data_IF_786616976300
#
_entry.id   IF_786616976300
#
_cell.length_a   1.000
_cell.length_b   1.000
_cell.length_c   1.000
_cell.angle_alpha   90.00
_cell.angle_beta   90.00
_cell.angle_gamma   90.00
#
_symmetry.space_group_name_H-M   'P 1'
#
loop_
_entity.id
_entity.type
_entity.pdbx_description
1 polymer ?
#
# COMPACT_ATOMS: atom_id res chain seq x y z
N UNK A 1 31.99 -42.04 8.91
CA UNK A 1 32.95 -42.12 9.05
C UNK A 1 33.29 -43.50 8.76
N UNK A 2 34.34 -43.71 8.11
CA UNK A 2 35.63 -44.99 7.59
C UNK A 2 36.64 -44.88 8.01
N UNK A 3 36.80 -46.37 9.03
CA UNK A 3 38.09 -46.17 9.36
C UNK A 3 39.70 -47.25 8.56
N UNK A 4 38.61 -47.47 7.17
CA UNK A 4 39.26 -49.08 6.72
C UNK A 4 40.49 -48.38 5.81
N UNK A 5 41.00 -47.51 5.78
CA UNK A 5 42.15 -46.99 5.35
C UNK A 5 43.63 -47.15 6.56
N UNK A 6 43.19 -47.01 7.79
CA UNK A 6 44.00 -48.07 8.95
C UNK A 6 44.89 -49.21 8.66
N UNK A 7 46.33 -48.93 8.65
CA UNK A 7 46.99 -50.66 8.36
C UNK A 7 48.17 -50.43 9.57
N UNK A 8 48.00 -51.66 9.87
CA UNK A 8 49.52 -52.16 10.55
C UNK A 8 50.76 -53.06 9.67
N UNK A 9 51.66 -52.48 10.25
CA UNK A 9 52.76 -53.06 9.54
C UNK A 9 52.93 -54.56 9.54
N UNK A 10 53.05 -55.01 10.03
CA UNK A 10 53.15 -56.59 10.76
C UNK A 10 52.00 -57.42 10.45
N UNK A 11 50.62 -56.36 10.29
CA UNK A 11 49.32 -57.16 9.93
C UNK A 11 48.93 -57.97 11.41
N UNK A 12 48.73 -57.16 12.43
CA UNK A 12 48.06 -57.23 13.32
C UNK A 12 46.54 -56.99 13.30
N UNK A 13 45.78 -57.92 13.50
CA UNK A 13 44.33 -56.74 13.46
C UNK A 13 43.98 -55.40 14.68
N UNK A 14 43.46 -54.66 13.83
CA UNK A 14 43.20 -53.62 14.38
C UNK A 14 42.13 -53.28 15.29
N UNK A 15 42.27 -52.80 16.71
CA UNK A 15 40.74 -51.89 17.61
C UNK A 15 40.74 -50.69 17.04
N UNK A 16 39.51 -50.20 16.95
CA UNK A 16 39.66 -48.74 16.79
C UNK A 16 38.63 -48.28 17.98
N UNK A 17 39.12 -46.90 18.33
CA UNK A 17 38.25 -45.72 19.29
C UNK A 17 38.05 -44.67 18.48
N UNK A 18 36.72 -44.13 18.33
CA UNK A 18 36.22 -42.61 17.71
C UNK A 18 35.69 -41.92 18.88
N UNK A 19 36.02 -40.57 19.06
CA UNK A 19 35.53 -39.52 19.84
C UNK A 19 35.47 -38.66 19.08
N UNK A 20 34.44 -37.82 19.58
CA UNK A 20 34.45 -36.59 19.34
C UNK A 20 35.19 -35.35 20.75
N UNK A 21 36.29 -34.63 19.81
CA UNK A 21 36.62 -34.21 20.63
C UNK A 21 36.23 -32.57 20.56
N UNK A 22 35.37 -31.81 19.85
CA UNK A 22 34.70 -30.53 20.16
C UNK A 22 33.65 -30.88 19.46
N UNK A 23 32.20 -30.21 19.79
CA UNK A 23 31.07 -30.11 19.64
C UNK A 23 30.27 -28.49 19.65
N UNK A 24 29.68 -28.06 18.83
CA UNK A 24 28.87 -26.62 18.87
C UNK A 24 27.92 -27.02 20.51
N UNK A 25 28.17 -25.55 20.72
CA UNK A 25 27.84 -25.25 22.11
C UNK A 25 26.32 -25.92 22.31
N UNK A 26 25.85 -26.19 23.52
CA UNK A 26 24.87 -26.81 23.38
C UNK A 26 24.36 -28.39 23.06
N UNK A 27 25.44 -29.04 22.16
CA UNK A 27 25.11 -30.11 21.23
C UNK A 27 25.11 -31.17 22.63
N UNK A 28 24.17 -32.31 22.12
CA UNK A 28 24.42 -33.86 22.89
C UNK A 28 24.49 -35.19 22.05
N UNK A 29 24.77 -34.25 21.06
CA UNK A 29 25.14 -35.91 19.84
C UNK A 29 25.84 -36.71 20.67
N UNK A 30 26.36 -38.34 20.61
CA UNK A 30 26.81 -39.07 20.26
C UNK A 30 27.70 -39.45 19.32
N UNK A 31 28.59 -40.52 19.25
CA UNK A 31 28.97 -41.55 18.46
C UNK A 31 28.36 -42.49 18.16
N UNK A 32 27.51 -42.76 17.17
CA UNK A 32 26.87 -44.91 17.42
C UNK A 32 28.09 -45.21 16.85
N UNK A 33 28.43 -46.75 17.33
CA UNK A 33 29.38 -47.29 16.98
C UNK A 33 30.55 -47.16 17.19
N UNK A 34 31.43 -46.42 18.33
CA UNK A 34 32.51 -45.61 18.55
C UNK A 34 33.80 -46.66 18.69
N UNK A 35 33.38 -47.81 18.81
CA UNK A 35 34.78 -49.26 18.86
C UNK A 35 34.76 -49.92 17.37
N UNK A 36 34.21 -49.67 16.65
CA UNK A 36 34.58 -50.45 15.47
C UNK A 36 34.53 -49.43 14.17
N UNK A 37 35.09 -50.45 13.21
CA UNK A 37 35.79 -49.67 12.02
C UNK A 37 35.02 -48.42 11.21
N UNK A 38 33.98 -48.40 11.38
CA UNK A 38 32.67 -47.21 11.05
C UNK A 38 32.09 -46.64 12.29
N UNK A 39 32.39 -45.57 12.26
CA UNK A 39 30.94 -44.53 13.19
C UNK A 39 30.19 -43.89 12.44
N UNK A 40 29.07 -43.20 13.23
CA UNK A 40 28.00 -42.57 12.38
C UNK A 40 27.59 -41.69 13.71
N UNK A 41 27.47 -40.39 13.16
CA UNK A 41 26.09 -39.63 14.05
C UNK A 41 25.23 -38.49 13.04
N UNK A 42 24.38 -38.10 14.07
CA UNK A 42 23.64 -36.71 13.22
C UNK A 42 23.27 -35.33 13.77
N UNK A 43 24.13 -34.86 13.54
CA UNK A 43 24.47 -33.33 13.81
C UNK A 43 23.15 -33.28 14.24
N UNK A 44 22.84 -32.56 15.34
CA UNK A 44 22.25 -32.42 16.28
C UNK A 44 21.70 -30.17 16.41
N UNK A 45 22.85 -29.76 15.94
CA UNK A 45 23.25 -28.56 15.93
C UNK A 45 24.00 -27.74 15.20
N UNK A 46 23.91 -26.67 14.42
CA UNK A 46 24.90 -26.06 13.69
C UNK A 46 26.55 -25.50 13.76
N UNK A 47 27.17 -25.79 13.53
CA UNK A 47 28.81 -25.30 13.97
C UNK A 47 29.53 -26.97 13.51
N UNK A 48 30.47 -26.61 14.07
CA UNK A 48 31.66 -27.57 14.13
C UNK A 48 31.90 -28.65 14.94
N UNK A 49 31.88 -30.07 14.09
CA UNK A 49 32.31 -31.00 14.76
C UNK A 49 33.86 -31.52 14.49
N UNK A 50 34.69 -32.07 15.61
CA UNK A 50 35.61 -32.66 15.43
C UNK A 50 36.09 -34.20 15.98
N UNK A 51 35.81 -34.86 14.61
CA UNK A 51 36.02 -36.45 15.02
C UNK A 51 37.26 -36.93 15.12
N UNK A 52 37.45 -37.48 15.87
CA UNK A 52 38.80 -38.23 15.75
C UNK A 52 38.93 -39.43 16.04
N UNK A 53 40.05 -40.53 15.09
CA UNK A 53 40.35 -42.11 14.99
C UNK A 53 41.73 -41.57 15.52
N UNK A 54 41.47 -43.00 16.83
CA UNK A 54 42.45 -43.41 17.30
C UNK A 54 42.62 -45.27 16.75
N UNK A 55 43.44 -46.31 16.16
CA UNK A 55 44.06 -47.35 16.28
C UNK A 55 44.36 -47.86 17.03
N UNK A 56 44.53 -49.40 17.59
CA UNK A 56 45.10 -50.23 18.52
C UNK A 56 45.42 -51.13 17.74
N UNK A 57 46.78 -52.04 17.49
CA UNK A 57 47.45 -53.39 16.98
C UNK A 57 47.37 -54.02 17.54
N UNK A 58 46.93 -53.87 19.08
CA UNK A 58 47.21 -55.04 20.22
C UNK A 58 48.46 -54.45 21.48
N UNK A 59 49.37 -53.66 20.78
CA UNK A 59 50.44 -53.35 21.56
C UNK A 59 50.42 -51.70 21.97
N UNK A 60 50.01 -50.88 21.03
CA UNK A 60 50.26 -49.49 20.79
C UNK A 60 49.32 -48.54 20.33
N UNK A 61 48.86 -47.96 20.92
CA UNK A 61 47.80 -46.60 19.96
C UNK A 61 48.51 -45.88 18.73
N UNK A 62 47.49 -45.59 17.66
CA UNK A 62 47.96 -44.49 17.12
C UNK A 62 48.02 -43.29 17.34
N UNK A 63 48.85 -42.56 16.20
CA UNK A 63 48.64 -40.87 16.32
C UNK A 63 46.78 -40.65 16.45
N UNK A 64 46.40 -39.51 16.76
CA UNK A 64 44.84 -39.53 16.59
C UNK A 64 45.11 -39.04 15.07
N UNK A 65 43.71 -39.44 14.35
CA UNK A 65 43.66 -38.87 13.01
C UNK A 65 42.36 -37.89 12.77
N UNK A 66 42.21 -37.00 12.32
CA UNK A 66 40.98 -35.91 12.71
C UNK A 66 40.26 -35.63 11.41
N UNK A 67 38.12 -35.42 11.28
CA UNK A 67 37.86 -35.34 10.65
C UNK A 67 36.90 -33.91 11.16
N UNK A 68 36.66 -33.15 10.24
CA UNK A 68 36.30 -31.60 10.62
C UNK A 68 34.82 -31.83 9.79
N UNK A 69 33.53 -31.96 10.45
CA UNK A 69 32.47 -31.80 9.87
C UNK A 69 31.76 -30.28 10.40
N UNK A 70 31.44 -29.77 8.94
CA UNK A 70 30.79 -28.31 9.54
C UNK A 70 29.23 -28.27 9.16
N UNK A 71 28.03 -27.71 9.85
CA UNK A 71 26.88 -27.94 9.83
C UNK A 71 26.53 -26.35 9.89
N UNK A 72 26.07 -26.06 8.46
CA UNK A 72 25.11 -24.86 8.85
C UNK A 72 24.26 -24.62 9.57
N UNK A 73 23.84 -23.70 9.69
CA UNK A 73 22.32 -23.23 10.54
C UNK A 73 21.33 -23.41 8.84
N UNK A 74 19.96 -23.92 9.38
CA UNK A 74 19.13 -23.31 8.68
C UNK A 74 18.37 -22.43 8.04
N UNK A 75 18.78 -21.71 7.01
CA UNK A 75 18.46 -20.10 6.93
C UNK A 75 16.78 -19.59 7.11
N UNK A 76 16.67 -19.03 8.28
CA UNK A 76 14.92 -18.50 8.25
C UNK A 76 14.58 -18.13 7.20
N UNK A 77 12.83 -18.38 6.96
CA UNK A 77 12.45 -17.62 6.03
C UNK A 77 12.07 -15.80 6.08
N UNK A 78 12.85 -14.69 5.11
CA UNK A 78 12.63 -13.63 5.94
C UNK A 78 10.93 -13.26 5.90
N UNK A 79 10.52 -11.93 6.63
CA UNK A 79 9.35 -11.40 6.94
C UNK A 79 8.89 -9.94 6.23
N UNK A 80 8.20 -10.36 5.21
CA UNK A 80 7.85 -9.12 4.41
C UNK A 80 6.60 -8.05 5.32
N UNK A 81 7.09 -6.87 5.34
CA UNK A 81 6.29 -5.99 6.09
C UNK A 81 5.81 -4.90 4.91
N UNK A 82 4.57 -4.91 4.36
CA UNK A 82 4.44 -3.94 3.01
C UNK A 82 3.70 -2.61 3.82
N UNK A 83 3.84 -1.84 5.19
CA UNK A 83 3.44 -1.19 5.70
C UNK A 83 1.73 -0.68 6.10
N UNK A 84 1.52 0.13 6.60
CA UNK A 84 -0.01 0.26 6.65
C UNK A 84 -0.69 0.51 5.96
N UNK A 85 -2.55 0.51 5.74
CA UNK A 85 -3.66 0.81 4.98
C UNK A 85 -3.82 2.39 5.24
N UNK A 86 -4.10 2.82 3.93
CA UNK A 86 -3.94 4.47 4.29
C UNK A 86 -5.41 4.96 3.22
N UNK A 87 -5.96 6.20 3.07
CA UNK A 87 -6.52 6.69 2.16
C UNK A 87 -5.98 7.78 1.82
N UNK A 88 -6.09 8.23 0.38
CA UNK A 88 -5.45 9.46 -0.39
C UNK A 88 -6.56 10.11 -0.95
N UNK A 89 -5.79 10.95 -1.94
CA UNK A 89 -6.64 11.77 -2.98
C UNK A 89 -6.12 11.10 -4.32
N UNK A 90 -7.24 10.44 -4.86
CA UNK A 90 -7.09 10.60 -6.20
C UNK A 90 -6.24 11.50 -6.95
N UNK A 91 -5.60 11.20 -8.32
CA UNK A 91 -4.05 11.74 -8.68
C UNK A 91 -3.03 11.88 -7.58
N UNK A 92 -2.85 11.92 -6.37
CA UNK A 92 -1.90 11.97 -5.47
C UNK A 92 -0.66 10.52 -5.55
N UNK A 93 0.46 10.82 -5.79
CA UNK A 93 1.96 9.83 -5.40
C UNK A 93 1.65 9.23 -4.31
N UNK A 94 1.51 8.34 -4.06
CA UNK A 94 1.68 7.04 -3.19
C UNK A 94 3.05 6.75 -3.39
N UNK A 95 3.84 6.92 -1.88
CA UNK A 95 4.82 5.76 -1.69
C UNK A 95 4.55 4.77 -1.19
N UNK A 96 5.34 3.61 -0.88
CA UNK A 96 4.78 2.03 -0.20
C UNK A 96 6.36 2.55 0.72
N UNK A 97 6.09 1.59 1.48
CA UNK A 97 7.22 1.19 2.65
C UNK A 97 7.62 0.04 3.17
N UNK A 98 8.72 -0.68 3.00
CA UNK A 98 8.87 -2.22 2.96
C UNK A 98 9.89 -2.25 3.97
N UNK A 99 11.10 -0.80 4.61
CA UNK A 99 11.62 -1.13 5.23
C UNK A 99 11.56 -1.88 6.99
N UNK A 100 10.54 -2.05 7.07
CA UNK A 100 10.00 -2.09 8.18
C UNK A 100 10.50 -4.31 8.07
N UNK A 101 10.04 -4.63 7.08
CA UNK A 101 11.09 -6.06 6.36
C UNK A 101 12.13 -6.26 7.02
N UNK A 102 12.14 -7.44 7.93
CA UNK A 102 13.20 -8.13 8.35
C UNK A 102 13.57 -8.99 8.04
N UNK A 103 14.75 -9.59 8.31
CA UNK A 103 15.65 -11.05 8.53
C UNK A 103 16.25 -11.59 9.62
N UNK A 104 15.87 -12.98 9.94
CA UNK A 104 16.52 -13.08 11.35
C UNK A 104 17.62 -12.91 11.89
N UNK A 105 18.72 -13.53 10.14
CA UNK A 105 20.33 -13.44 10.78
C UNK A 105 20.96 -12.23 10.48
N UNK A 106 19.97 -11.52 9.44
CA UNK A 106 20.45 -10.03 9.60
C UNK A 106 20.78 -9.56 8.11
N UNK A 107 20.35 -10.66 6.70
CA UNK A 107 20.77 -10.56 5.95
C UNK A 107 20.21 -9.55 5.13
N UNK A 108 20.94 -9.07 3.75
CA UNK A 108 20.50 -8.37 3.05
C UNK A 108 19.23 -8.81 2.35
N UNK A 109 17.87 -7.81 2.45
CA UNK A 109 16.71 -8.51 1.89
C UNK A 109 16.64 -7.27 -0.02
N UNK A 110 16.36 -8.53 -0.76
CA UNK A 110 15.71 -7.59 -1.94
C UNK A 110 13.99 -7.59 -1.75
N UNK A 111 13.94 -6.54 -2.75
CA UNK A 111 12.42 -6.36 -2.47
C UNK A 111 11.86 -6.45 -4.10
N UNK A 112 10.63 -7.52 -3.88
CA UNK A 112 9.73 -7.08 -4.89
C UNK A 112 8.41 -7.10 -4.70
N UNK A 113 7.58 -5.84 -5.61
CA UNK A 113 6.49 -5.45 -5.61
C UNK A 113 5.66 -5.43 -6.52
N UNK A 114 4.07 -6.27 -6.62
CA UNK A 114 3.44 -6.06 -7.23
C UNK A 114 1.86 -5.09 -6.97
N UNK A 115 1.64 -4.62 -7.96
CA UNK A 115 0.16 -3.69 -7.38
C UNK A 115 -0.96 -4.13 -8.56
N UNK A 116 -2.17 -4.28 -8.18
CA UNK A 116 -3.39 -4.34 -8.47
C UNK A 116 -4.28 -3.13 -8.09
N UNK A 117 -4.39 -2.32 -9.00
CA UNK A 117 -5.49 -1.17 -9.14
C UNK A 117 -7.22 -1.37 -9.42
N UNK A 118 -8.35 -0.43 -9.03
CA UNK A 118 -8.94 -0.69 -9.09
C UNK A 118 -9.62 -0.59 -11.40
N UNK A 119 -10.72 -1.08 -11.28
CA UNK A 119 -11.09 -0.74 -12.98
C UNK A 119 -10.92 0.11 -13.41
N UNK A 120 -10.49 0.16 -14.55
CA UNK A 120 -10.01 1.03 -15.34
C UNK A 120 -8.53 2.01 -15.15
N UNK A 121 -8.07 1.69 -13.89
CA UNK A 121 -6.62 2.07 -13.25
C UNK A 121 -5.82 1.65 -14.38
N UNK A 122 -4.80 2.50 -15.07
CA UNK A 122 -3.57 2.21 -15.42
C UNK A 122 -2.16 2.65 -14.51
N UNK A 123 -1.82 2.08 -13.32
CA UNK A 123 -1.15 2.82 -12.24
C UNK A 123 -0.10 1.84 -12.32
N UNK A 124 1.10 2.10 -12.33
CA UNK A 124 2.13 0.94 -12.47
C UNK A 124 3.30 1.89 -10.89
N UNK A 125 3.61 0.43 -10.91
CA UNK A 125 4.96 0.68 -10.20
C UNK A 125 6.19 1.15 -10.48
N UNK A 126 6.49 2.46 -9.70
CA UNK A 126 8.39 2.81 -10.56
C UNK A 126 9.19 2.09 -9.01
N UNK A 127 10.56 2.05 -9.67
CA UNK A 127 11.26 1.50 -8.51
C UNK A 127 10.71 -0.07 -7.86
N UNK A 128 9.32 -0.82 -8.68
CA UNK A 128 9.21 -1.65 -7.71
C UNK A 128 10.01 -3.01 -7.22
N UNK A 129 11.40 -2.84 -7.61
CA UNK A 129 12.88 -3.94 -6.46
C UNK A 129 13.25 -2.98 -5.57
N UNK A 130 12.94 -1.66 -5.13
CA UNK A 130 13.07 -1.23 -4.34
C UNK A 130 12.61 -1.50 -2.86
N UNK A 131 13.14 -0.97 -1.84
CA UNK A 131 12.20 -1.14 -0.57
C UNK A 131 11.09 0.05 -0.22
N UNK A 132 11.13 1.21 -1.04
CA UNK A 132 10.16 2.54 -1.21
C UNK A 132 9.84 2.46 -2.76
N UNK A 133 8.91 1.37 -3.71
CA UNK A 133 8.12 2.28 -4.37
C UNK A 133 7.04 3.10 -4.38
N UNK A 134 7.21 3.80 -5.94
CA UNK A 134 6.15 4.76 -5.91
C UNK A 134 5.26 4.35 -6.78
N UNK A 135 3.78 4.99 -7.10
CA UNK A 135 2.88 4.98 -7.95
C UNK A 135 1.66 6.02 -7.87
N UNK A 136 1.17 6.51 -9.18
CA UNK A 136 0.37 7.40 -9.07
C UNK A 136 -1.00 7.10 -9.05
N UNK A 137 -2.38 7.34 -8.27
CA UNK A 137 -3.27 7.02 -7.64
C UNK A 137 -4.23 7.34 -9.01
N UNK A 138 -4.28 6.79 -10.01
CA UNK A 138 -4.91 7.40 -11.08
C UNK A 138 -6.66 7.82 -11.08
N UNK A 139 -7.13 6.05 -10.41
CA UNK A 139 -8.55 6.08 -10.38
C UNK A 139 -9.12 6.04 -8.80
N UNK A 140 -10.19 6.28 -8.83
CA UNK A 140 -10.95 6.03 -7.22
C UNK A 140 -11.03 4.43 -7.14
N UNK A 141 -10.68 3.89 -6.10
CA UNK A 141 -10.84 2.78 -5.65
C UNK A 141 -10.05 2.05 -4.68
N UNK A 142 -9.76 0.74 -4.52
CA UNK A 142 -8.68 0.37 -3.76
C UNK A 142 -7.88 -0.41 -4.68
N UNK A 143 -6.81 0.30 -4.10
CA UNK A 143 -5.16 -0.38 -4.68
C UNK A 143 -4.63 -1.26 -3.91
N UNK A 144 -4.44 -2.49 -4.27
CA UNK A 144 -3.51 -3.32 -3.04
C UNK A 144 -1.80 -3.63 -3.79
N UNK A 145 -1.29 -3.52 -2.77
CA UNK A 145 0.07 -3.77 -2.91
C UNK A 145 0.51 -4.24 -2.19
N UNK A 146 1.34 -5.91 -3.20
CA UNK A 146 1.90 -6.94 -2.68
C UNK A 146 3.65 -6.57 -2.41
N UNK A 147 3.76 -7.39 -1.69
CA UNK A 147 5.59 -7.12 -1.50
C UNK A 147 6.11 -8.62 -1.25
N UNK A 148 6.80 -9.07 -1.41
CA UNK A 148 7.88 -10.45 -0.88
C UNK A 148 9.66 -9.88 -1.10
N UNK A 149 10.02 -10.05 0.19
CA UNK A 149 11.28 -9.84 0.23
C UNK A 149 11.97 -11.29 -0.03
N UNK A 150 13.72 -11.00 -0.22
CA UNK A 150 14.02 -12.02 -0.16
C UNK A 150 15.39 -11.89 -0.24
N UNK A 151 16.17 -12.93 1.08
CA UNK A 151 17.56 -13.11 1.35
C UNK A 151 18.83 -13.27 0.85
N UNK A 152 18.48 -13.52 -0.39
CA UNK A 152 19.40 -14.06 -0.78
C UNK A 152 19.64 -16.02 -1.65
N UNK A 153 18.52 -16.29 -0.68
CA UNK A 153 17.98 -17.69 -0.56
C UNK A 153 16.62 -18.26 -0.45
N UNK A 154 16.07 -17.53 0.28
CA UNK A 154 14.30 -17.95 0.25
C UNK A 154 13.45 -16.56 0.11
N UNK A 155 12.15 -16.77 -0.47
CA UNK A 155 11.32 -16.01 -1.29
C UNK A 155 10.48 -15.67 0.97
N UNK A 156 10.17 -14.65 1.51
CA UNK A 156 9.00 -14.36 2.38
C UNK A 156 7.47 -15.04 1.43
N UNK A 157 6.82 -15.25 2.81
CA UNK A 157 4.87 -15.03 2.13
C UNK A 157 4.97 -13.44 2.36
N UNK A 158 4.10 -13.56 1.21
CA UNK A 158 3.68 -12.33 0.66
C UNK A 158 2.79 -11.15 1.84
N UNK A 159 3.47 -10.12 1.64
CA UNK A 159 2.67 -8.84 2.48
C UNK A 159 1.75 -8.17 1.69
N UNK A 160 0.81 -7.32 2.13
CA UNK A 160 -0.45 -6.91 1.13
C UNK A 160 -0.54 -5.67 2.37
N UNK A 161 -0.41 -4.43 1.41
CA UNK A 161 -1.14 -3.41 2.04
C UNK A 161 -2.17 -2.92 0.73
N UNK A 162 -3.14 -1.98 1.39
CA UNK A 162 -4.42 -1.65 0.77
C UNK A 162 -4.00 0.05 0.84
N UNK A 163 -4.26 0.86 -0.35
CA UNK A 163 -4.47 2.41 -0.33
C UNK A 163 -5.45 2.53 -0.66
N UNK A 164 -6.64 2.75 -0.20
CA UNK A 164 -8.12 3.32 -1.09
C UNK A 164 -8.00 5.18 -1.48
N UNK A 165 -7.97 5.45 -2.86
CA UNK A 165 -7.70 6.42 -3.38
C UNK A 165 -9.54 7.12 -3.48
N UNK A 166 -9.53 8.26 -3.19
CA UNK A 166 -10.73 8.52 -3.18
C UNK A 166 -11.13 10.09 -3.34
N UNK A 167 -12.23 9.96 -4.14
CA UNK A 167 -12.45 12.21 -4.44
C UNK A 167 -12.98 12.10 -2.82
N UNK A 168 -12.31 13.60 -2.53
CA UNK A 168 -12.66 14.20 -1.27
C UNK A 168 -13.50 14.98 -1.13
N UNK A 169 -14.24 15.37 -2.05
CA UNK A 169 -15.20 16.44 -2.02
C UNK A 169 -16.21 15.85 -2.74
N UNK A 170 -17.64 15.56 -1.92
CA UNK A 170 -18.35 15.29 -2.03
C UNK A 170 -19.56 16.72 -1.85
N UNK A 171 -20.54 16.24 -3.13
CA UNK A 171 -21.95 17.41 -3.48
C UNK A 171 -22.95 16.83 -2.96
N UNK A 172 -23.84 17.70 -2.11
CA UNK A 172 -24.92 17.37 -1.84
C UNK A 172 -25.92 18.35 -2.57
N UNK A 173 -27.12 17.72 -3.12
CA UNK A 173 -28.05 18.71 -3.67
C UNK A 173 -29.32 18.29 -2.34
N UNK A 174 -30.68 18.89 -2.98
CA UNK A 174 -31.72 18.42 -1.97
C UNK A 174 -32.29 17.20 -2.40
N UNK A 175 -31.90 16.38 -3.26
CA UNK A 175 -31.98 15.30 -3.30
C UNK A 175 -30.92 14.26 -3.34
N UNK A 176 -30.28 14.51 -1.80
CA UNK A 176 -29.00 13.45 -1.26
C UNK A 176 -27.77 14.07 -2.00
N UNK A 177 -26.99 12.79 -1.92
CA UNK A 177 -25.29 12.70 -2.23
C UNK A 177 -25.59 12.96 -4.02
N UNK A 178 -24.72 13.84 -4.81
CA UNK A 178 -24.43 13.86 -5.73
C UNK A 178 -22.94 13.73 -6.50
N UNK A 179 -22.62 13.44 -7.58
CA UNK A 179 -21.28 12.88 -7.88
C UNK A 179 -20.70 14.50 -8.60
N UNK A 180 -19.35 15.14 -8.73
CA UNK A 180 -18.82 15.84 -9.46
C UNK A 180 -18.01 14.70 -10.29
N UNK A 181 -18.22 15.44 -11.56
CA UNK A 181 -18.80 16.58 -12.29
C UNK A 181 -20.32 16.74 -12.51
N UNK A 182 -20.98 17.55 -12.05
CA UNK A 182 -22.07 17.60 -11.74
C UNK A 182 -22.69 18.75 -13.13
N UNK A 183 -23.95 17.40 -13.50
CA UNK A 183 -24.55 18.36 -14.77
C UNK A 183 -26.09 18.37 -14.58
N UNK A 184 -27.09 19.74 -14.50
CA UNK A 184 -28.43 19.43 -14.22
C UNK A 184 -29.22 20.78 -15.56
N UNK A 185 -29.76 19.90 -15.69
CA UNK A 185 -31.22 21.10 -16.68
C UNK A 185 -32.33 20.46 -16.89
N UNK A 186 -33.12 22.02 -16.07
CA UNK A 186 -34.36 22.20 -15.27
C UNK A 186 -35.51 23.10 -15.77
N UNK A 187 -36.46 23.31 -15.75
CA UNK A 187 -37.53 24.51 -15.77
C UNK A 187 -38.57 24.17 -14.59
N UNK A 188 -38.73 25.62 -13.91
CA UNK A 188 -39.28 26.15 -12.56
C UNK A 188 -40.18 27.19 -12.94
N UNK A 189 -41.51 27.60 -12.82
CA UNK A 189 -42.47 28.21 -12.34
C UNK A 189 -42.73 28.92 -11.03
N UNK A 190 -42.43 29.64 -10.42
CA UNK A 190 -42.94 30.11 -9.28
C UNK A 190 -43.73 31.48 -9.11
N UNK A 191 -44.66 31.77 -8.31
CA UNK A 191 -45.36 33.22 -7.81
C UNK A 191 -45.10 33.12 -6.75
N UNK A 192 -44.50 34.16 -6.38
CA UNK A 192 -43.90 34.97 -4.80
C UNK A 192 -45.14 36.14 -4.81
N UNK A 193 -46.27 35.43 -3.48
CA UNK A 193 -47.21 36.85 -3.15
C UNK A 193 -46.80 37.70 -2.46
N UNK A 194 -46.00 38.80 -2.27
CA UNK A 194 -46.00 39.51 -1.12
C UNK A 194 -44.34 39.34 -0.42
N UNK A 195 -43.46 39.13 -1.16
CA UNK A 195 -42.28 38.97 -0.04
C UNK A 195 -40.53 39.30 -1.30
N UNK A 196 -39.68 38.91 -0.96
CA UNK A 196 -38.19 39.83 -1.57
C UNK A 196 -38.39 39.37 -2.84
N UNK A 197 -37.61 40.70 -3.53
CA UNK A 197 -37.58 40.22 -5.07
C UNK A 197 -36.38 38.75 -5.19
N UNK A 198 -35.96 38.67 -3.96
CA UNK A 198 -35.02 37.28 -4.21
C UNK A 198 -35.41 36.20 -4.31
N UNK A 199 -35.01 35.21 -5.11
CA UNK A 199 -35.83 33.97 -5.68
C UNK A 199 -34.78 32.38 -5.45
N UNK A 200 -34.94 31.91 -4.43
CA UNK A 200 -33.89 30.67 -4.41
C UNK A 200 -34.27 29.72 -5.24
N UNK A 201 -33.45 29.18 -6.23
CA UNK A 201 -33.53 28.35 -7.10
C UNK A 201 -33.28 26.84 -6.59
N UNK A 202 -32.30 26.84 -6.01
CA UNK A 202 -31.80 25.14 -5.46
C UNK A 202 -30.39 25.63 -3.91
N UNK A 203 -30.17 24.84 -3.60
CA UNK A 203 -29.45 24.61 -2.41
C UNK A 203 -28.43 23.42 -2.65
N UNK A 204 -27.50 23.34 -2.06
CA UNK A 204 -26.08 22.46 -2.42
C UNK A 204 -25.13 22.47 -1.11
N UNK A 205 -24.66 21.64 -1.12
CA UNK A 205 -23.84 22.08 0.02
C UNK A 205 -22.27 20.66 -0.83
N UNK A 206 -21.34 21.76 -0.42
CA UNK A 206 -19.73 20.99 -0.67
C UNK A 206 -19.34 20.56 0.63
N UNK A 207 -18.53 18.86 0.65
CA UNK A 207 -18.12 18.88 2.11
C UNK A 207 -16.71 18.35 1.55
N UNK A 208 -15.71 18.44 2.04
CA UNK A 208 -13.91 17.76 2.33
C UNK A 208 -14.09 17.11 2.97
N UNK A 209 -14.27 15.89 2.66
CA UNK A 209 -13.61 14.37 3.64
C UNK A 209 -12.45 14.46 3.52
N UNK A 210 -11.73 14.59 2.96
CA UNK A 210 -10.18 14.72 2.75
C UNK A 210 -9.53 15.54 1.84
N UNK A 211 -8.49 16.65 1.66
CA UNK A 211 -7.63 17.37 1.45
C UNK A 211 -8.71 18.81 1.38
N UNK A 212 -8.10 20.03 0.56
CA UNK A 212 -8.62 21.27 0.12
C UNK A 212 -8.47 21.13 -1.34
N UNK A 213 -9.92 22.33 -0.75
CA UNK A 213 -10.27 22.62 -2.53
C UNK A 213 -10.65 23.93 -2.48
N UNK A 214 -10.40 24.51 -3.46
CA UNK A 214 -10.44 26.01 -4.50
C UNK A 214 -11.23 26.03 -5.21
N UNK A 215 -12.66 26.49 -5.18
CA UNK A 215 -13.35 26.85 -6.14
C UNK A 215 -12.80 28.27 -7.04
N UNK A 216 -13.22 27.74 -8.12
CA UNK A 216 -12.59 28.76 -9.91
C UNK A 216 -13.56 28.47 -10.50
N UNK A 217 -13.42 29.63 -11.61
CA UNK A 217 -14.31 30.10 -12.72
C UNK A 217 -15.46 29.80 -12.16
N UNK A 218 -15.77 30.73 -11.57
CA UNK A 218 -17.19 31.06 -10.79
C UNK A 218 -18.11 31.61 -11.97
N UNK A 219 -19.35 31.45 -12.86
CA UNK A 219 -20.28 32.04 -13.47
C UNK A 219 -21.54 31.57 -13.23
N UNK A 220 -22.02 33.08 -13.30
CA UNK A 220 -23.67 32.75 -13.01
C UNK A 220 -23.99 33.94 -14.38
N UNK A 221 -24.74 33.18 -15.43
CA UNK A 221 -25.28 34.01 -16.67
C UNK A 221 -26.94 33.74 -16.94
N UNK A 222 -27.47 34.44 -17.26
CA UNK A 222 -28.92 34.61 -17.99
C UNK A 222 -28.65 34.82 -19.98
N UNK A 223 -29.95 34.27 -20.45
CA UNK A 223 -29.67 34.91 -21.99
C UNK A 223 -30.83 36.10 -22.39
N UNK A 224 -30.95 36.96 -21.05
CA UNK A 224 -31.77 38.16 -21.08
C UNK A 224 -30.36 39.38 -20.14
N UNK A 225 -30.77 40.84 -20.19
CA UNK A 225 -29.58 41.40 -19.57
C UNK A 225 -29.47 41.45 -18.10
N UNK A 226 -28.15 41.06 -18.01
CA UNK A 226 -27.90 40.94 -16.34
C UNK A 226 -27.91 42.28 -15.24
N UNK A 227 -27.92 43.26 -15.73
CA UNK A 227 -28.42 44.51 -14.75
C UNK A 227 -30.42 44.08 -14.74
N UNK A 228 -31.20 43.61 -15.20
CA UNK A 228 -32.62 43.22 -15.28
C UNK A 228 -32.33 42.02 -14.15
N UNK A 229 -31.84 40.83 -14.62
CA UNK A 229 -31.72 39.45 -14.15
C UNK A 229 -30.77 39.18 -13.71
N UNK A 230 -30.11 38.89 -11.95
CA UNK A 230 -29.32 38.60 -11.56
C UNK A 230 -28.64 37.54 -11.06
N UNK A 231 -28.74 36.38 -11.81
CA UNK A 231 -28.31 35.12 -11.39
C UNK A 231 -27.23 35.31 -10.70
N UNK A 232 -26.57 34.58 -9.43
CA UNK A 232 -25.54 34.31 -8.95
C UNK A 232 -25.62 33.59 -7.63
N UNK A 233 -24.24 33.11 -7.47
CA UNK A 233 -23.86 32.19 -5.97
C UNK A 233 -24.61 33.02 -4.89
N UNK A 234 -25.30 32.75 -3.55
CA UNK A 234 -25.03 32.72 -2.41
C UNK A 234 -24.15 32.02 -1.57
N UNK A 235 -23.46 31.96 -0.79
CA UNK A 235 -22.55 30.97 -0.55
C UNK A 235 -21.20 31.19 -0.84
N UNK A 236 -21.00 30.99 -2.13
CA UNK A 236 -19.85 30.42 -2.95
C UNK A 236 -19.59 31.50 -4.16
N UNK A 237 -17.73 31.65 -4.15
CA UNK A 237 -17.26 32.72 -4.46
C UNK A 237 -16.48 32.27 -5.61
N UNK A 238 -15.14 33.11 -6.04
CA UNK A 238 -14.09 33.14 -6.58
C UNK A 238 -12.75 33.00 -5.76
N UNK A 239 -12.29 31.56 -5.70
CA UNK A 239 -11.09 31.63 -4.84
C UNK A 239 -11.52 31.00 -3.39
N UNK A 240 -12.61 30.48 -3.13
CA UNK A 240 -12.91 29.93 -1.65
C UNK A 240 -12.71 28.55 -1.82
N UNK A 241 -12.01 28.44 -0.38
CA UNK A 241 -11.10 27.48 -0.21
C UNK A 241 -12.12 26.45 0.82
N UNK A 242 -12.44 25.40 0.54
CA UNK A 242 -12.72 24.58 1.37
C UNK A 242 -11.72 23.15 2.01
N UNK A 243 -11.68 23.63 3.14
CA UNK A 243 -10.62 22.10 3.63
C UNK A 243 -11.22 21.33 4.37
N UNK A 244 -10.31 19.93 4.65
CA UNK A 244 -10.77 18.71 5.13
C UNK A 244 -11.90 18.84 6.59
N UNK A 245 -12.78 18.53 6.71
CA UNK A 245 -13.99 18.65 7.66
C UNK A 245 -14.88 19.15 7.74
N UNK A 246 -14.63 20.38 6.68
CA UNK A 246 -15.22 21.63 6.80
C UNK A 246 -16.56 21.58 5.68
N UNK A 247 -17.54 22.51 6.10
CA UNK A 247 -18.80 22.58 4.27
C UNK A 247 -18.83 23.78 4.26
N UNK A 248 -19.23 24.24 2.76
CA UNK A 248 -19.70 25.26 1.95
C UNK A 248 -21.08 24.79 1.32
N UNK A 249 -21.83 25.59 2.43
CA UNK A 249 -23.03 25.65 1.46
C UNK A 249 -23.81 26.64 0.55
N UNK A 250 -23.99 26.45 -0.09
CA UNK A 250 -24.52 27.53 -1.48
C UNK A 250 -25.28 27.30 -1.75
N UNK A 251 -26.02 28.30 -2.17
CA UNK A 251 -27.83 28.77 -2.87
C UNK A 251 -27.51 29.43 -4.84
N UNK A 252 -28.41 28.87 -5.61
CA UNK A 252 -28.32 29.59 -6.97
C UNK A 252 -29.71 30.04 -6.45
N UNK A 253 -29.25 31.79 -6.92
CA UNK A 253 -30.07 33.02 -6.51
C UNK A 253 -30.30 33.95 -8.23
N UNK A 254 -31.17 34.40 -8.17
CA UNK A 254 -31.86 35.12 -9.15
C UNK A 254 -33.06 35.93 -8.62
N UNK A 255 -32.93 37.29 -8.99
CA UNK A 255 -34.38 38.14 -8.71
C UNK A 255 -35.68 37.56 -9.71
N UNK A 256 -36.66 38.07 -9.42
CA UNK A 256 -37.98 37.66 -10.24
C UNK A 256 -37.43 38.23 -11.82
N UNK A 257 -38.23 37.43 -12.44
CA UNK A 257 -38.30 37.48 -13.99
C UNK A 257 -39.57 38.36 -14.77
N UNK A 258 -40.27 38.61 -13.83
CA UNK A 258 -41.70 39.39 -14.37
C UNK A 258 -42.40 38.67 -15.10
N UNK A 259 -42.65 37.08 -14.85
CA UNK A 259 -43.47 36.68 -15.67
C UNK A 259 -42.71 35.89 -17.31
N UNK A 260 -41.80 36.76 -17.40
CA UNK A 260 -40.90 36.10 -17.95
C UNK A 260 -40.48 35.02 -18.43
N UNK A 261 -39.78 33.81 -19.25
CA UNK A 261 -39.20 32.79 -19.30
C UNK A 261 -37.85 32.99 -19.65
N UNK A 262 -36.75 32.72 -18.82
CA UNK A 262 -35.44 33.14 -18.99
C UNK A 262 -34.74 32.38 -18.64
N UNK A 263 -33.57 32.06 -19.41
CA UNK A 263 -32.23 31.16 -19.50
C UNK A 263 -31.69 31.18 -18.69
N UNK A 264 -30.93 30.55 -17.64
CA UNK A 264 -29.92 31.18 -16.19
C UNK A 264 -29.24 29.72 -16.46
N UNK A 265 -27.35 30.05 -16.24
CA UNK A 265 -26.82 29.20 -15.91
C UNK A 265 -26.30 29.69 -15.15
N UNK A 266 -25.60 28.18 -13.98
CA UNK A 266 -24.77 28.52 -12.80
C UNK A 266 -23.32 27.55 -13.31
N UNK A 267 -22.34 28.00 -12.84
CA UNK A 267 -20.82 27.01 -13.36
C UNK A 267 -20.12 27.39 -12.58
N UNK A 268 -19.24 26.55 -12.21
CA UNK A 268 -18.16 26.85 -11.15
C UNK A 268 -17.33 25.53 -11.81
N UNK A 269 -15.65 25.12 -11.41
CA UNK A 269 -14.78 24.39 -11.34
C UNK A 269 -13.62 24.36 -10.54
N UNK A 270 -13.89 22.72 -9.54
CA UNK A 270 -13.08 22.81 -8.55
C UNK A 270 -11.29 22.73 -8.83
N UNK A 271 -10.43 23.20 -8.43
CA UNK A 271 -9.25 23.59 -8.92
C UNK A 271 -8.47 22.26 -9.34
N UNK A 272 -8.05 21.49 -8.41
CA UNK A 272 -7.50 20.82 -7.67
C UNK A 272 -7.75 19.19 -8.67
N UNK A 273 -9.30 19.26 -8.93
CA UNK A 273 -9.13 17.88 -9.78
C UNK A 273 -10.04 18.28 -11.28
N UNK A 274 -10.29 19.36 -11.21
CA UNK A 274 -10.84 20.13 -12.87
C UNK A 274 -12.43 19.61 -13.02
N UNK A 275 -13.13 19.31 -12.24
CA UNK A 275 -14.53 18.98 -12.26
C UNK A 275 -15.17 19.96 -11.81
N UNK A 276 -15.87 19.91 -13.02
CA UNK A 276 -17.34 21.15 -13.19
C UNK A 276 -18.50 20.92 -12.18
N UNK A 277 -19.26 21.79 -12.32
CA UNK A 277 -20.47 22.33 -11.51
C UNK A 277 -20.98 23.12 -12.70
N UNK A 278 -22.32 22.14 -13.41
CA UNK A 278 -23.12 22.92 -14.55
C UNK A 278 -24.55 22.75 -13.80
N UNK A 279 -25.18 24.23 -13.76
CA UNK A 279 -26.64 24.40 -13.41
C UNK A 279 -27.65 24.64 -14.26
N UNK A 280 -28.09 24.53 -15.51
CA UNK A 280 -29.18 25.20 -16.54
C UNK A 280 -30.37 25.18 -16.14
N UNK A 281 -30.82 26.30 -16.31
CA UNK A 281 -33.05 26.02 -16.57
C UNK A 281 -33.09 27.38 -17.33
N UNK A 282 -34.69 27.06 -17.68
CA UNK A 282 -35.51 28.17 -17.71
C UNK A 282 -36.72 28.48 -17.13
N UNK A 283 -36.48 30.07 -16.43
CA UNK A 283 -37.02 30.02 -15.09
C UNK A 283 -38.05 31.30 -15.19
N UNK A 284 -39.70 31.32 -14.68
CA UNK A 284 -40.38 31.81 -14.71
C UNK A 284 -40.80 32.52 -13.68
N UNK A 285 -40.33 33.84 -12.83
CA UNK A 285 -40.50 34.42 -11.18
C UNK A 285 -41.47 35.30 -11.51
N UNK A 286 -42.49 35.73 -10.65
CA UNK A 286 -43.69 36.13 -10.67
C UNK A 286 -43.33 36.65 -9.54
#
# INVERSE_FOLDING_TARGET
MWGNFSSDRDGDPLTYQWSLVSVPSLSQVALLNATVESTKFTPDQPGTYVVELVVNDGRADSLPSRVVVTVDPVNAVPTANAGSASTILVGSNVLLDGRASTDAEGEKLNYRWTLSGPRNSVAVLLEADTATPSFLADVAGDYVATLIVNDGEQDSEPAQVVIKAAKGLKLYSSSGESSLPYYAQTSRSSVSIGGSNVMDIDRFRLQAEIGTYTIVNVSATTNMNAQLINPRFDGLYEGLVITPGNVAEFTLRSNKTNGQTVEMTYRFTIKETGETFIYTGNFNFR
#
